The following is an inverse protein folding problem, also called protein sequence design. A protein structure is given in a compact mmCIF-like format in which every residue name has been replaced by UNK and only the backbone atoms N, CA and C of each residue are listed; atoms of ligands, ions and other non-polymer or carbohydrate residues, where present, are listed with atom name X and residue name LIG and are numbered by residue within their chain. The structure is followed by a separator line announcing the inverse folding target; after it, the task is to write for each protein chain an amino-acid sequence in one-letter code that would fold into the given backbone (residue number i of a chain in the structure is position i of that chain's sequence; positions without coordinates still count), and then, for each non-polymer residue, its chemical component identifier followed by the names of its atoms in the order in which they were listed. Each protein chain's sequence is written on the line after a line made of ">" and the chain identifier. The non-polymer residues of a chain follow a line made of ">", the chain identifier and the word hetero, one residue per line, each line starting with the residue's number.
data_IF_155272802202
#
_entry.id   IF_155272802202
#
_cell.length_a   1.000
_cell.length_b   1.000
_cell.length_c   1.000
_cell.angle_alpha   90.00
_cell.angle_beta   90.00
_cell.angle_gamma   90.00
#
_symmetry.space_group_name_H-M   'P 1'
#
loop_
_entity.id
_entity.type
_entity.pdbx_description
1 polymer ?
#
# COMPACT_ATOMS: atom_id res chain seq x y z
N UNK A 1 2.98 14.50 25.51
CA UNK A 1 2.43 13.72 24.09
C UNK A 1 3.23 12.32 23.45
N UNK A 2 2.60 11.42 23.64
CA UNK A 2 3.09 9.87 23.77
C UNK A 2 3.68 9.97 22.09
N UNK A 3 4.89 9.78 21.29
CA UNK A 3 4.68 9.69 19.92
C UNK A 3 3.88 8.26 19.48
N UNK A 4 3.47 8.72 18.59
CA UNK A 4 2.29 7.44 18.08
C UNK A 4 3.66 5.98 17.48
N UNK A 5 2.86 4.93 18.16
CA UNK A 5 3.66 3.85 18.06
C UNK A 5 3.32 3.38 16.59
N UNK A 6 4.21 2.50 15.84
CA UNK A 6 4.09 1.98 14.77
C UNK A 6 2.42 0.99 15.14
N UNK A 7 2.21 0.69 13.71
CA UNK A 7 1.07 0.04 14.03
C UNK A 7 1.20 -1.83 14.25
N UNK A 8 0.77 -2.94 14.77
CA UNK A 8 1.13 -3.73 14.36
C UNK A 8 0.79 -4.83 12.75
N UNK A 9 -0.08 -3.83 12.43
CA UNK A 9 -0.02 -4.72 10.70
C UNK A 9 -0.42 -3.52 10.06
N UNK A 10 0.18 -3.39 8.75
CA UNK A 10 -0.04 -2.75 7.85
C UNK A 10 -0.44 -3.29 6.55
N UNK A 11 -1.26 -2.62 5.41
CA UNK A 11 -1.59 -3.30 4.28
C UNK A 11 -0.82 -2.84 2.74
N UNK A 12 -0.82 -3.06 2.06
CA UNK A 12 0.10 -3.17 0.70
C UNK A 12 -1.31 -3.59 -0.10
N UNK A 13 -1.74 -2.38 -0.73
CA UNK A 13 -2.70 -2.76 -2.34
C UNK A 13 -1.97 -3.09 -3.34
N UNK A 14 -1.78 -4.03 -4.37
CA UNK A 14 -1.53 -4.22 -5.33
C UNK A 14 -2.28 -5.13 -6.43
N UNK A 15 -2.20 -5.27 -7.88
CA UNK A 15 -2.67 -5.66 -8.83
C UNK A 15 -2.20 -7.10 -8.83
N UNK A 16 -3.18 -8.26 -8.89
CA UNK A 16 -3.10 -9.69 -8.98
C UNK A 16 -2.07 -9.94 -9.91
N UNK A 17 -1.91 -9.31 -11.05
CA UNK A 17 -1.24 -9.83 -12.41
C UNK A 17 0.22 -9.32 -12.12
N UNK A 18 0.29 -8.53 -10.82
CA UNK A 18 1.66 -8.76 -10.32
C UNK A 18 2.13 -9.67 -9.10
N UNK A 19 1.25 -10.57 -8.13
CA UNK A 19 1.83 -11.32 -7.37
C UNK A 19 2.88 -12.55 -8.30
N UNK A 20 2.38 -13.44 -9.24
CA UNK A 20 3.33 -13.98 -9.60
C UNK A 20 4.70 -14.25 -9.42
N UNK A 21 4.90 -12.51 -9.98
CA UNK A 21 6.18 -11.54 -10.21
C UNK A 21 6.65 -11.31 -8.92
N UNK A 22 6.46 -11.10 -7.96
CA UNK A 22 6.35 -10.87 -6.22
C UNK A 22 6.62 -11.98 -5.97
N UNK A 23 6.06 -13.01 -5.98
CA UNK A 23 6.56 -14.74 -5.68
C UNK A 23 7.75 -14.95 -5.97
N UNK A 24 7.89 -14.95 -7.05
CA UNK A 24 9.08 -15.27 -8.18
C UNK A 24 9.83 -14.51 -7.64
N UNK A 25 10.17 -12.77 -7.43
CA UNK A 25 11.02 -12.24 -6.87
C UNK A 25 11.49 -12.79 -5.71
N UNK A 26 10.51 -13.46 -4.77
CA UNK A 26 11.00 -13.17 -3.67
C UNK A 26 10.46 -11.48 -3.00
N UNK A 27 10.47 -11.11 -3.18
CA UNK A 27 10.14 -9.45 -2.72
C UNK A 27 9.06 -8.60 -3.70
N UNK A 28 8.53 -7.93 -2.62
CA UNK A 28 7.75 -6.36 -3.30
C UNK A 28 8.63 -5.05 -3.24
N UNK A 29 8.67 -4.63 -4.57
CA UNK A 29 9.64 -3.93 -4.79
C UNK A 29 9.21 -2.47 -4.83
N UNK A 30 9.74 -1.58 -4.84
CA UNK A 30 9.37 -0.27 -4.79
C UNK A 30 8.60 -0.17 -6.18
N UNK A 31 7.72 0.83 -6.19
CA UNK A 31 7.42 1.73 -7.51
C UNK A 31 8.26 2.78 -8.01
N UNK A 32 8.99 2.84 -8.98
CA UNK A 32 9.67 3.64 -9.68
C UNK A 32 8.91 3.63 -11.23
N UNK A 33 8.42 3.73 -11.13
CA UNK A 33 7.23 4.26 -12.50
C UNK A 33 6.36 5.54 -12.17
N UNK A 34 6.34 6.59 -12.56
CA UNK A 34 5.37 7.34 -12.25
C UNK A 34 5.67 8.53 -10.92
N UNK A 35 7.15 8.29 -10.59
CA UNK A 35 7.56 9.04 -9.65
C UNK A 35 7.75 10.45 -9.89
N UNK A 36 7.62 11.50 -9.18
CA UNK A 36 7.82 12.67 -10.19
C UNK A 36 9.02 13.19 -9.57
N UNK A 37 10.38 13.90 -10.41
CA UNK A 37 11.21 14.17 -10.41
C UNK A 37 11.81 14.48 -9.23
N UNK A 38 12.74 14.32 -8.13
CA UNK A 38 13.19 15.07 -7.09
C UNK A 38 12.08 14.19 -5.62
N UNK A 39 11.21 13.07 -5.93
CA UNK A 39 10.56 12.55 -5.30
C UNK A 39 11.41 10.94 -4.93
N UNK A 40 11.52 10.77 -3.78
CA UNK A 40 11.76 9.55 -3.77
C UNK A 40 10.96 8.67 -3.98
N UNK A 41 11.23 6.63 -4.69
CA UNK A 41 10.58 6.06 -4.87
C UNK A 41 10.38 5.68 -3.58
N UNK A 42 9.20 4.81 -3.36
CA UNK A 42 8.54 4.33 -2.09
C UNK A 42 7.74 3.46 -2.29
N UNK A 43 7.59 2.74 -1.90
CA UNK A 43 6.31 1.21 -1.92
C UNK A 43 5.52 1.62 -0.72
N UNK A 44 4.17 1.84 -0.52
CA UNK A 44 3.31 2.69 0.25
C UNK A 44 2.43 1.45 0.71
N UNK A 45 2.61 1.38 1.92
CA UNK A 45 1.06 0.75 3.28
C UNK A 45 0.30 1.76 3.71
N UNK A 46 -0.83 1.48 3.77
CA UNK A 46 -1.98 1.77 5.08
C UNK A 46 -1.81 0.79 6.42
N UNK A 47 -2.23 1.62 7.58
CA UNK A 47 -2.42 1.21 8.27
C UNK A 47 -4.04 1.14 8.69
N UNK A 48 -4.94 1.31 7.83
CA UNK A 48 -6.31 1.38 8.27
C UNK A 48 -6.78 -0.24 7.70
N UNK A 49 -7.29 -0.97 8.79
CA UNK A 49 -7.71 -2.14 8.29
C UNK A 49 -8.82 -2.71 7.02
N UNK A 50 -9.76 -0.91 7.17
CA UNK A 50 -10.57 -1.01 5.67
C UNK A 50 -9.85 -0.17 4.30
N UNK A 51 -10.15 -1.27 3.20
CA UNK A 51 -9.97 -0.84 2.27
C UNK A 51 -9.89 0.53 2.16
N UNK A 52 -8.59 1.49 1.71
CA UNK A 52 -8.45 2.64 1.24
C UNK A 52 -8.12 2.80 -0.49
N UNK A 53 -9.42 3.28 -1.02
CA UNK A 53 -9.54 3.66 -1.99
C UNK A 53 -8.52 4.50 -2.80
N UNK A 54 -8.16 5.85 -2.24
CA UNK A 54 -7.26 6.61 -2.55
C UNK A 54 -5.55 6.00 -3.19
N UNK A 55 -6.00 4.26 -2.80
CA UNK A 55 -4.41 3.83 -3.52
C UNK A 55 -4.77 3.22 -5.03
N UNK A 56 -6.23 3.60 -5.44
CA UNK A 56 -7.06 3.26 -6.94
C UNK A 56 -6.29 4.46 -7.66
N UNK A 57 -5.60 4.59 -8.76
CA UNK A 57 -5.28 6.06 -9.83
C UNK A 57 -6.92 5.68 -10.21
N UNK A 58 -7.56 6.66 -10.00
CA UNK A 58 -9.00 7.09 -10.67
C UNK A 58 -9.55 5.95 -11.84
N UNK A 59 -9.69 4.88 -11.27
CA UNK A 59 -11.14 4.06 -11.70
C UNK A 59 -12.28 5.10 -11.47
N UNK A 60 -12.90 5.56 -12.14
CA UNK A 60 -13.93 6.00 -12.14
C UNK A 60 -15.37 4.80 -11.34
N UNK A 61 -15.90 5.22 -10.04
CA UNK A 61 -16.65 4.56 -9.53
C UNK A 61 -17.54 3.99 -10.32
N UNK A 62 -17.72 4.45 -12.08
CA UNK A 62 -18.54 3.46 -12.44
C UNK A 62 -17.45 2.57 -13.33
N UNK A 63 -16.61 2.61 -13.62
CA UNK A 63 -15.44 1.48 -14.03
C UNK A 63 -15.31 0.61 -12.90
N UNK A 64 -15.53 0.48 -11.41
CA UNK A 64 -15.54 0.19 -10.06
C UNK A 64 -16.63 -1.07 -9.95
N UNK A 65 -17.96 -0.19 -10.34
CA UNK A 65 -19.37 -0.56 -10.61
C UNK A 65 -19.37 -1.58 -11.63
N UNK A 66 -19.29 -1.12 -13.19
CA UNK A 66 -19.35 -1.93 -14.20
C UNK A 66 -18.22 -3.23 -14.32
N UNK A 67 -17.03 -2.89 -13.61
CA UNK A 67 -16.18 -3.87 -13.13
C UNK A 67 -16.52 -5.39 -12.29
N UNK A 68 -17.85 -5.71 -11.92
CA UNK A 68 -17.91 -6.54 -11.37
C UNK A 68 -17.27 -8.18 -12.03
N UNK A 69 -16.50 -8.08 -12.93
CA UNK A 69 -15.62 -8.85 -13.15
C UNK A 69 -13.85 -8.83 -12.85
N UNK A 70 -13.55 -7.74 -12.50
CA UNK A 70 -12.43 -7.70 -11.89
C UNK A 70 -11.69 -6.76 -10.39
N UNK A 71 -12.26 -7.67 -9.08
CA UNK A 71 -11.74 -7.22 -8.27
C UNK A 71 -10.33 -7.66 -8.06
N UNK A 72 -9.28 -7.23 -8.59
CA UNK A 72 -8.15 -7.42 -8.67
C UNK A 72 -7.30 -6.75 -7.74
N UNK A 73 -7.75 -6.72 -6.40
CA UNK A 73 -7.24 -5.96 -5.44
C UNK A 73 -6.52 -6.99 -4.34
N UNK A 74 -5.19 -7.00 -4.13
CA UNK A 74 -4.74 -8.45 -3.55
C UNK A 74 -3.83 -7.25 -2.14
N UNK A 75 -4.25 -7.88 -1.39
CA UNK A 75 -4.04 -7.26 0.01
C UNK A 75 -3.04 -8.62 0.33
N UNK A 76 -1.13 -8.12 0.70
CA UNK A 76 -0.35 -8.17 1.54
C UNK A 76 -0.63 -8.49 2.31
N UNK A 77 -0.90 -8.84 3.53
CA UNK A 77 -0.79 -8.49 5.05
C UNK A 77 0.54 -9.45 5.37
N UNK A 78 0.95 -9.38 6.47
CA UNK A 78 1.22 -8.15 7.16
C UNK A 78 2.68 -7.92 6.52
N UNK A 79 3.33 -6.65 7.40
CA UNK A 79 4.74 -6.89 7.97
C UNK A 79 5.04 -6.95 8.97
N UNK A 80 5.14 -7.79 9.92
CA UNK A 80 5.00 -8.02 11.09
C UNK A 80 6.86 -7.60 11.42
N UNK A 81 7.18 -6.10 11.34
CA UNK A 81 8.70 -5.47 11.31
C UNK A 81 8.51 -5.59 13.17
N UNK A 82 9.03 -6.39 13.98
CA UNK A 82 9.17 -5.71 14.97
C UNK A 82 10.15 -4.26 15.51
N UNK A 83 9.34 -3.71 16.50
CA UNK A 83 9.51 -2.32 16.94
C UNK A 83 10.84 -1.78 16.63
N UNK A 84 11.18 -1.66 15.77
CA UNK A 84 12.66 -1.42 15.16
C UNK A 84 12.73 -1.58 13.74
N UNK A 85 12.09 -2.19 12.84
CA UNK A 85 12.57 -1.69 11.60
C UNK A 85 12.73 -0.19 11.06
N UNK A 86 13.87 0.69 11.08
CA UNK A 86 14.12 1.98 10.25
C UNK A 86 14.03 2.17 9.25
N UNK A 87 13.15 0.85 8.22
CA UNK A 87 12.94 0.14 6.78
C UNK A 87 11.45 1.68 6.56
N UNK A 88 11.02 1.53 7.80
CA UNK A 88 9.21 2.00 7.70
C UNK A 88 8.91 3.78 8.08
N UNK A 89 8.70 4.32 7.55
CA UNK A 89 8.64 6.01 7.63
C UNK A 89 6.98 6.11 7.15
N UNK A 90 6.95 6.45 8.46
CA UNK A 90 5.28 7.51 8.71
C UNK A 90 5.37 8.65 7.24
N UNK A 91 3.58 8.68 6.39
CA UNK A 91 3.49 10.11 5.87
C UNK A 91 4.46 11.39 6.76
N UNK A 92 3.81 11.75 7.43
CA UNK A 92 4.45 12.84 8.20
C UNK A 92 6.09 13.01 8.23
N UNK A 93 6.76 11.81 8.11
CA UNK A 93 8.48 11.86 8.33
C UNK A 93 8.30 12.11 6.19
N UNK A 94 7.94 11.29 5.80
CA UNK A 94 7.76 11.23 4.30
C UNK A 94 7.73 12.58 3.46
N UNK A 95 6.31 13.43 4.07
CA UNK A 95 6.13 14.67 3.59
C UNK A 95 7.64 15.40 3.79
N UNK A 96 8.66 15.50 4.82
CA UNK A 96 10.04 16.21 4.69
C UNK A 96 11.53 16.17 4.14
N UNK A 97 11.28 14.31 3.75
CA UNK A 97 12.11 13.94 3.85
C UNK A 97 11.97 12.87 2.02
N UNK A 98 10.95 12.65 1.69
CA UNK A 98 10.97 12.07 0.80
C UNK A 98 10.84 13.07 -0.74
N UNK A 99 10.60 14.00 -0.64
CA UNK A 99 10.64 15.17 -1.80
C UNK A 99 9.61 16.03 -2.25
N UNK A 100 8.63 15.15 -1.83
CA UNK A 100 6.93 15.48 -1.90
C UNK A 100 6.62 17.02 -1.56
N UNK A 101 6.76 18.00 -2.96
CA UNK A 101 6.29 19.31 -3.02
C UNK A 101 4.41 19.66 -1.54
N UNK A 102 5.39 20.62 -0.59
CA UNK A 102 4.22 20.89 0.07
C UNK A 102 2.64 20.95 -0.84
N UNK A 103 2.72 21.45 -2.13
CA UNK A 103 1.47 21.69 -2.75
C UNK A 103 0.90 20.20 -3.32
N UNK A 104 1.34 19.16 -3.41
CA UNK A 104 1.53 17.52 -3.93
C UNK A 104 0.89 17.25 -2.48
N UNK A 105 1.56 17.46 -1.65
CA UNK A 105 1.54 16.72 -0.10
C UNK A 105 0.17 17.16 0.45
N UNK A 106 -0.55 18.17 0.20
CA UNK A 106 -1.79 18.86 0.30
C UNK A 106 -3.45 18.28 -0.68
N UNK A 107 -2.39 18.13 -1.82
CA UNK A 107 -3.72 17.52 -2.74
C UNK A 107 -4.09 16.28 -2.51
N UNK A 108 -2.91 15.13 -2.56
CA UNK A 108 -3.08 13.75 -1.93
C UNK A 108 -3.69 13.40 -0.60
N UNK A 109 -3.53 14.61 0.24
CA UNK A 109 -4.07 14.80 1.53
C UNK A 109 -5.38 14.95 1.47
N UNK A 110 -6.03 15.86 0.71
CA UNK A 110 -7.37 16.26 0.62
C UNK A 110 -7.90 15.43 -0.10
N UNK A 111 -7.56 14.65 -0.94
CA UNK A 111 -8.12 13.12 -2.04
C UNK A 111 -9.01 12.13 -0.83
N UNK A 112 -7.32 11.82 0.08
CA UNK A 112 -7.94 11.04 1.00
C UNK A 112 -9.03 11.34 2.20
N UNK A 113 -9.10 12.77 2.36
CA UNK A 113 -9.95 12.95 3.02
C UNK A 113 -11.45 13.24 2.63
N UNK A 114 -11.35 13.28 1.23
CA UNK A 114 -12.70 13.28 0.36
C UNK A 114 -12.95 11.98 0.16
N UNK A 115 -12.32 11.19 0.08
CA UNK A 115 -12.44 9.52 -0.06
C UNK A 115 -12.52 8.75 1.25
N UNK A 116 -12.64 9.80 2.28
CA UNK A 116 -13.06 9.13 3.84
C UNK A 116 -11.83 8.27 4.52
N UNK A 117 -10.53 8.57 3.71
CA UNK A 117 -9.42 7.44 4.23
C UNK A 117 -8.06 9.11 5.38
N UNK A 118 -7.72 8.57 5.82
CA UNK A 118 -6.36 9.33 6.76
C UNK A 118 -5.52 9.15 6.67
N UNK A 119 -4.86 9.96 5.71
CA UNK A 119 -3.18 10.63 5.52
C UNK A 119 -2.26 10.37 6.91
N UNK A 120 -2.80 10.25 8.12
CA UNK A 120 -2.40 9.64 9.33
C UNK A 120 -1.55 7.97 9.26
N UNK A 121 -2.67 7.42 8.50
CA UNK A 121 -2.47 5.54 8.34
C UNK A 121 -1.41 5.74 7.22
N UNK A 122 -1.05 6.40 6.49
CA UNK A 122 -0.09 5.97 5.48
C UNK A 122 1.65 5.48 5.90
N UNK A 123 2.28 5.00 5.89
CA UNK A 123 3.75 4.50 6.04
C UNK A 123 3.91 3.93 4.36
N UNK A 124 5.82 4.45 4.34
CA UNK A 124 6.55 3.67 3.28
C UNK A 124 7.80 3.41 3.79
N UNK A 125 8.10 2.21 2.71
CA UNK A 125 9.19 1.84 2.95
C UNK A 125 9.90 2.34 1.45
N UNK A 126 11.41 2.87 1.84
CA UNK A 126 12.31 3.24 0.62
C UNK A 126 13.10 2.07 0.01
N UNK A 127 12.72 0.66 0.65
CA UNK A 127 13.64 -0.70 0.70
C UNK A 127 12.02 -1.71 0.29
N UNK A 128 12.68 -2.67 -0.50
CA UNK A 128 11.77 -3.85 -1.05
C UNK A 128 11.38 -4.67 0.69
N UNK A 129 10.29 -5.30 0.34
CA UNK A 129 9.76 -6.19 1.21
C UNK A 129 9.89 -7.46 1.08
N UNK A 130 10.83 -8.80 2.00
CA UNK A 130 10.32 -10.13 1.35
C UNK A 130 9.17 -10.28 1.95
N UNK A 131 8.55 -10.90 1.30
CA UNK A 131 7.63 -11.88 0.95
C UNK A 131 7.46 -12.87 1.79
N UNK A 132 8.72 -13.48 2.73
CA UNK A 132 8.90 -13.58 4.62
C UNK A 132 8.20 -13.24 5.41
N UNK A 133 8.15 -12.06 5.11
CA UNK A 133 7.42 -11.04 5.95
C UNK A 133 5.79 -11.38 5.91
N UNK A 134 5.34 -11.53 5.02
CA UNK A 134 3.53 -11.57 4.54
C UNK A 134 2.88 -12.95 5.20
N UNK A 135 2.19 -12.45 6.26
CA UNK A 135 1.61 -13.43 6.95
C UNK A 135 0.13 -14.19 6.43
N UNK A 136 -0.51 -13.73 5.56
CA UNK A 136 -1.62 -14.05 4.57
C UNK A 136 -1.73 -12.78 3.35
N UNK A 137 -1.67 -13.57 1.80
CA UNK A 137 -2.04 -13.01 0.98
C UNK A 137 -3.81 -13.24 0.64
N UNK A 138 -4.11 -11.88 0.56
CA UNK A 138 -5.55 -12.12 0.50
C UNK A 138 -5.94 -11.38 -1.07
N UNK A 139 -7.36 -11.47 -1.81
CA UNK A 139 -7.35 -11.46 -3.07
C UNK A 139 -9.12 -11.11 -2.55
N UNK A 140 -9.16 -9.69 -3.50
CA UNK A 140 -10.88 -9.82 -3.72
C UNK A 140 -11.57 -10.62 -5.01
N UNK A 141 -12.74 -11.42 -4.84
CA UNK A 141 -13.56 -12.29 -5.87
C UNK A 141 -14.91 -12.26 -5.20
N UNK A 142 -15.56 -11.21 -6.33
CA UNK A 142 -17.12 -11.44 -6.52
C UNK A 142 -16.93 -10.15 -5.01
N UNK A 143 -16.35 -9.24 -4.09
CA UNK A 143 -16.44 -8.17 -3.62
C UNK A 143 -16.46 -8.98 -2.21
N UNK A 144 -15.63 -10.00 -2.09
CA UNK A 144 -15.38 -10.61 -0.77
C UNK A 144 -13.54 -10.70 -0.58
N UNK A 145 -12.86 -10.83 0.23
CA UNK A 145 -11.67 -10.87 0.65
C UNK A 145 -11.40 -12.92 0.86
N UNK A 146 -10.65 -13.49 -0.45
CA UNK A 146 -10.32 -14.75 0.11
C UNK A 146 -8.73 -15.10 0.09
N UNK A 147 -8.12 -16.11 0.77
CA UNK A 147 -6.89 -16.28 0.82
C UNK A 147 -6.63 -16.75 -0.09
N UNK A 148 -5.70 -16.27 -0.66
CA UNK A 148 -4.61 -16.66 -1.74
C UNK A 148 -3.57 -17.97 -1.29
N UNK A 149 -3.98 -18.89 -1.79
CA UNK A 149 -2.76 -20.43 -1.81
C UNK A 149 -1.72 -19.82 -3.20
N UNK A 150 -1.06 -19.76 -2.48
CA UNK A 150 0.41 -19.62 -3.06
C UNK A 150 0.87 -21.56 -3.03
N UNK A 151 1.10 -22.66 -4.06
CA UNK A 151 1.09 -23.67 -4.21
C UNK A 151 3.07 -23.25 -4.95
N UNK A 152 4.08 -24.07 -3.75
CA UNK A 152 5.29 -24.29 -4.63
C UNK A 152 4.64 -25.16 -5.76
N UNK A 153 5.45 -25.12 -6.68
CA UNK A 153 5.54 -26.51 -8.03
C UNK A 153 6.96 -26.83 -7.60
#
# INVERSE_FOLDING_TARGET
>A
MKKPTSPDTLWHYSKAGHLQSIFDSGELRLATIGVPLGERPALWLSSDPNLEWTAYPKATVQELEESAYQPVHFCLNPAALERGDVRLVPWKKHRQKGGVTPAWARALEKVAQDLGASHRNWWCSYAPISVEHFSKVEIMVGGKWVLFAHREV
#
